data_IF_333774473212
#
_entry.id   IF_333774473212
#
_cell.length_a   1.000
_cell.length_b   1.000
_cell.length_c   1.000
_cell.angle_alpha   90.00
_cell.angle_beta   90.00
_cell.angle_gamma   90.00
#
_symmetry.space_group_name_H-M   'P 1'
#
loop_
_entity.id
_entity.type
_entity.pdbx_description
1 polymer ?
#
# COMPACT_ATOMS: atom_id res chain seq x y z
N UNK A 1 56.81 6.03 15.34
CA UNK A 1 55.68 4.72 15.46
C UNK A 1 54.48 4.70 15.99
N UNK A 2 54.59 5.59 17.28
CA UNK A 2 52.93 5.57 17.78
C UNK A 2 51.74 6.23 16.88
N UNK A 3 52.61 7.80 16.36
CA UNK A 3 51.88 8.48 15.79
C UNK A 3 51.11 7.42 14.08
N UNK A 4 52.51 7.02 13.67
CA UNK A 4 51.95 6.02 12.42
C UNK A 4 50.49 4.37 12.81
N UNK A 5 50.75 4.03 14.38
CA UNK A 5 49.98 3.43 14.73
C UNK A 5 48.43 3.80 15.05
N UNK A 6 48.49 5.04 15.44
CA UNK A 6 47.74 6.07 15.95
C UNK A 6 46.24 6.22 14.43
N UNK A 7 47.47 6.85 13.37
CA UNK A 7 46.89 7.01 12.37
C UNK A 7 45.97 5.31 11.21
N UNK A 8 46.76 4.70 11.38
CA UNK A 8 46.24 3.38 10.97
C UNK A 8 45.42 2.87 11.80
N UNK A 9 45.14 2.38 13.34
CA UNK A 9 43.93 2.34 14.12
C UNK A 9 42.65 3.37 13.69
N UNK A 10 43.20 4.64 13.48
CA UNK A 10 42.03 5.52 13.32
C UNK A 10 41.42 5.29 11.43
N UNK A 11 42.39 4.79 10.99
CA UNK A 11 41.58 4.03 9.30
C UNK A 11 40.85 3.14 9.33
N UNK A 12 41.69 2.15 10.36
CA UNK A 12 40.74 1.15 10.31
C UNK A 12 39.45 1.23 11.21
N UNK A 13 39.53 2.10 12.08
CA UNK A 13 38.12 2.46 12.86
C UNK A 13 36.91 3.05 11.87
N UNK A 14 37.60 4.17 11.16
CA UNK A 14 36.67 4.61 10.06
C UNK A 14 36.18 4.00 9.17
N UNK A 15 36.44 2.61 8.90
CA UNK A 15 36.41 1.68 7.54
C UNK A 15 35.32 1.01 8.27
N UNK A 16 35.14 0.50 9.21
CA UNK A 16 34.12 -0.51 9.55
C UNK A 16 32.89 0.88 9.97
N UNK A 17 32.90 1.91 10.46
CA UNK A 17 31.90 2.83 10.22
C UNK A 17 31.21 3.08 8.75
N UNK A 18 31.75 2.32 7.68
CA UNK A 18 30.80 3.04 6.06
C UNK A 18 30.16 2.11 5.86
N UNK A 19 30.01 0.86 6.76
CA UNK A 19 29.34 -0.43 6.73
C UNK A 19 28.03 -0.12 7.11
N UNK A 20 27.51 0.73 7.61
CA UNK A 20 26.06 0.89 7.80
C UNK A 20 25.26 1.69 7.24
N UNK A 21 24.45 1.23 6.03
CA UNK A 21 23.74 2.01 5.33
C UNK A 21 22.73 0.89 4.52
N UNK A 22 21.96 0.33 5.83
CA UNK A 22 21.15 -0.39 5.20
C UNK A 22 19.67 0.13 4.89
N UNK A 23 19.44 0.53 3.71
CA UNK A 23 18.27 1.84 3.49
C UNK A 23 17.16 0.73 3.04
N UNK A 24 15.93 1.02 3.97
CA UNK A 24 14.76 -0.07 3.68
C UNK A 24 13.71 0.96 3.82
N UNK A 25 12.18 1.33 3.91
CA UNK A 25 11.61 1.53 4.21
C UNK A 25 10.09 1.21 3.85
N UNK A 26 8.90 2.07 4.30
CA UNK A 26 7.53 2.01 3.94
C UNK A 26 6.58 3.03 3.82
N UNK A 27 6.05 3.35 3.35
CA UNK A 27 5.36 4.76 2.66
C UNK A 27 3.86 4.16 2.55
N UNK A 28 2.92 4.38 3.42
CA UNK A 28 1.49 4.48 3.18
C UNK A 28 0.52 5.22 2.61
N UNK A 29 0.24 5.42 1.37
CA UNK A 29 -0.75 6.07 0.99
C UNK A 29 -2.46 5.54 0.98
N UNK A 30 -2.94 6.63 1.40
CA UNK A 30 -4.73 6.70 1.68
C UNK A 30 -5.47 7.04 0.42
N UNK A 31 -6.09 6.68 -0.66
CA UNK A 31 -6.58 7.43 -1.54
C UNK A 31 -8.31 7.06 -0.47
N UNK A 32 -9.01 8.37 -0.38
CA UNK A 32 -10.26 9.21 -0.39
C UNK A 32 -10.81 9.73 -1.22
N UNK A 33 -11.99 8.83 -1.72
CA UNK A 33 -13.29 9.12 -2.88
C UNK A 33 -14.15 9.82 -2.45
N UNK A 34 -14.30 11.14 -2.66
CA UNK A 34 -15.89 11.80 -2.09
C UNK A 34 -17.01 10.42 -2.27
N UNK A 35 -17.65 10.55 -1.55
CA UNK A 35 -19.12 9.46 -1.55
C UNK A 35 -19.76 10.32 -1.34
N UNK A 36 -20.11 11.44 -1.44
CA UNK A 36 -21.32 13.06 -0.83
C UNK A 36 -22.30 12.58 -1.93
N UNK A 37 -22.12 12.61 -3.08
CA UNK A 37 -23.16 12.98 -4.13
C UNK A 37 -24.08 11.71 -4.46
N UNK A 38 -23.32 10.43 -3.75
CA UNK A 38 -23.97 9.18 -3.53
C UNK A 38 -25.00 8.87 -2.82
N UNK A 39 -24.11 9.48 -1.25
CA UNK A 39 -25.46 9.40 -0.05
C UNK A 39 -26.46 10.49 -0.13
N UNK A 40 -26.42 11.52 -1.22
CA UNK A 40 -27.49 12.15 -0.91
C UNK A 40 -28.77 11.35 -1.79
N UNK A 41 -28.30 10.75 -3.16
CA UNK A 41 -29.33 9.89 -3.91
C UNK A 41 -29.45 8.91 -3.03
N UNK A 42 -28.84 7.99 -2.40
CA UNK A 42 -29.34 6.92 -1.51
C UNK A 42 -30.36 7.65 -0.27
N UNK A 43 -30.74 8.43 0.28
CA UNK A 43 -31.39 9.07 1.43
C UNK A 43 -32.60 9.76 0.54
N UNK A 44 -32.44 10.04 -0.53
CA UNK A 44 -34.05 10.76 -1.16
C UNK A 44 -34.88 9.33 -1.64
N UNK A 45 -34.14 7.84 -2.06
CA UNK A 45 -34.92 7.25 -2.42
C UNK A 45 -35.88 6.41 -1.05
N UNK A 46 -36.63 6.61 -1.10
CA UNK A 46 -38.10 6.05 -0.41
C UNK A 46 -37.98 4.27 -0.74
N UNK A 47 -37.64 3.76 -1.44
CA UNK A 47 -37.19 1.83 -1.43
C UNK A 47 -36.15 1.46 -0.36
N UNK A 48 -35.60 2.34 0.07
CA UNK A 48 -34.15 1.70 0.67
C UNK A 48 -34.75 1.82 2.09
N UNK A 49 -34.34 0.75 2.67
CA UNK A 49 -34.58 0.81 4.36
C UNK A 49 -33.26 1.08 5.19
N UNK A 50 -33.05 1.65 6.33
CA UNK A 50 -32.23 2.30 7.16
C UNK A 50 -30.50 1.20 6.67
N UNK A 51 -31.27 -0.44 7.16
CA UNK A 51 -30.07 -1.20 7.16
C UNK A 51 -29.31 -1.76 6.03
N UNK A 52 -30.28 -1.54 4.84
CA UNK A 52 -29.66 -1.24 3.41
C UNK A 52 -28.88 -0.40 3.35
N UNK A 53 -28.81 0.99 3.23
CA UNK A 53 -28.79 2.00 3.28
C UNK A 53 -26.82 2.00 3.85
N UNK A 54 -27.02 1.60 5.38
CA UNK A 54 -25.49 1.03 6.34
C UNK A 54 -24.88 -0.09 5.50
N UNK A 55 -25.57 -0.80 5.32
CA UNK A 55 -24.76 -1.65 4.51
C UNK A 55 -24.30 -1.32 3.10
N UNK A 56 -24.63 -0.76 2.09
CA UNK A 56 -24.19 -0.29 0.86
C UNK A 56 -23.24 0.83 1.46
N UNK A 57 -23.28 2.18 2.34
CA UNK A 57 -22.18 3.06 3.09
C UNK A 57 -20.88 2.44 3.15
N UNK A 58 -21.01 1.38 4.29
CA UNK A 58 -19.89 0.43 4.48
C UNK A 58 -19.21 -0.34 3.23
N UNK A 59 -19.92 -0.53 2.43
CA UNK A 59 -19.37 -1.52 1.12
C UNK A 59 -18.82 -0.20 0.19
N UNK A 60 -19.27 0.74 0.39
CA UNK A 60 -18.97 2.09 -0.85
C UNK A 60 -17.55 2.53 -0.37
N UNK A 61 -17.46 2.88 1.48
CA UNK A 61 -16.47 3.48 1.91
C UNK A 61 -15.85 2.55 2.21
N UNK A 62 -15.46 1.08 1.76
CA UNK A 62 -14.37 -0.19 1.55
C UNK A 62 -14.18 -0.01 0.09
N UNK A 63 -14.68 0.19 -0.82
CA UNK A 63 -14.56 0.83 -1.99
C UNK A 63 -13.97 1.79 -2.62
N UNK A 64 -14.25 3.01 -1.71
CA UNK A 64 -13.60 4.29 -2.04
C UNK A 64 -12.43 4.72 -1.39
N UNK A 65 -12.06 3.79 -0.28
CA UNK A 65 -11.50 3.80 0.92
C UNK A 65 -10.02 2.85 0.42
N UNK A 66 -9.37 3.45 -0.17
CA UNK A 66 -8.18 2.50 -0.40
C UNK A 66 -6.76 2.82 0.37
N UNK A 67 -6.10 1.77 0.77
CA UNK A 67 -4.48 1.75 1.21
C UNK A 67 -3.60 1.42 0.32
N UNK A 68 -2.85 2.20 0.06
CA UNK A 68 -1.49 1.81 -1.16
C UNK A 68 0.03 1.25 0.06
N UNK A 69 0.22 0.20 0.05
CA UNK A 69 1.88 0.22 0.94
C UNK A 69 2.90 -0.17 -0.49
N UNK A 70 4.28 1.22 -0.14
CA UNK A 70 4.96 0.91 -1.17
C UNK A 70 6.29 0.83 -0.08
N UNK A 71 6.77 -0.65 -0.52
CA UNK A 71 8.02 -1.38 0.37
C UNK A 71 9.16 -0.60 -0.21
N UNK A 72 9.86 -0.44 -0.18
CA UNK A 72 11.41 0.42 -1.07
C UNK A 72 12.79 -0.09 -0.19
N UNK A 73 13.82 -0.95 -1.07
CA UNK A 73 14.98 -0.15 -0.74
C UNK A 73 15.87 0.49 -1.43
N UNK A 74 17.64 -0.24 -1.25
CA UNK A 74 18.65 0.91 -2.24
C UNK A 74 18.22 0.40 -3.69
N UNK A 75 17.52 -1.03 -3.95
CA UNK A 75 17.52 -1.42 -5.80
C UNK A 75 16.22 -1.64 -5.70
N UNK A 76 15.21 -1.92 -5.01
CA UNK A 76 14.16 -2.65 -5.36
C UNK A 76 12.74 -1.90 -4.75
N UNK A 77 11.80 -1.87 -5.28
CA UNK A 77 10.58 -1.37 -4.60
C UNK A 77 8.72 -2.32 -5.18
N UNK A 78 8.26 -2.60 -4.01
CA UNK A 78 6.94 -3.24 -4.31
C UNK A 78 5.70 -1.86 -3.61
N UNK A 79 5.15 -2.17 -4.67
CA UNK A 79 3.76 -0.92 -4.34
C UNK A 79 2.69 -2.07 -4.64
N UNK A 80 2.16 -2.10 -4.01
CA UNK A 80 0.37 -2.77 -3.85
C UNK A 80 -0.68 -2.42 -3.12
N UNK A 81 -2.07 -2.58 -3.53
CA UNK A 81 -2.86 -2.19 -2.69
C UNK A 81 -3.08 -3.28 -1.45
N UNK A 82 -3.40 -2.53 -0.25
CA UNK A 82 -3.58 -3.11 0.82
C UNK A 82 -4.93 -4.28 0.88
N UNK A 83 -5.31 -5.21 0.90
CA UNK A 83 -6.66 -5.88 0.59
C UNK A 83 -6.70 -6.40 1.88
N UNK A 84 -8.12 -5.41 2.72
CA UNK A 84 -8.82 -5.74 3.90
C UNK A 84 -9.47 -6.93 3.28
N UNK A 85 -8.79 -8.27 3.99
CA UNK A 85 -9.97 -9.26 4.07
C UNK A 85 -11.69 -8.83 4.86
N UNK A 86 -12.19 -9.28 4.13
CA UNK A 86 -13.58 -9.07 5.15
C UNK A 86 -13.73 -10.40 6.35
N UNK A 87 -14.37 -10.12 7.25
CA UNK A 87 -14.75 -11.34 8.31
C UNK A 87 -15.06 -12.53 7.47
N UNK A 88 -14.46 -13.57 8.04
CA UNK A 88 -15.19 -14.57 7.55
C UNK A 88 -16.48 -14.86 7.89
N UNK A 89 -17.73 -15.17 6.88
CA UNK A 89 -18.89 -15.16 6.80
C UNK A 89 -19.45 -14.62 6.42
N UNK A 90 -19.10 -13.72 5.64
CA UNK A 90 -20.07 -13.01 4.70
C UNK A 90 -19.97 -13.64 3.24
N UNK A 91 -21.03 -14.09 2.88
CA UNK A 91 -20.65 -14.99 1.59
C UNK A 91 -20.67 -13.86 0.32
N UNK A 92 -19.51 -13.25 0.35
CA UNK A 92 -19.43 -12.26 -0.86
C UNK A 92 -18.02 -12.32 -1.11
N UNK A 93 -17.30 -12.67 -1.34
CA UNK A 93 -15.54 -12.94 -0.89
C UNK A 93 -15.67 -12.91 -2.92
N UNK A 94 -16.57 -13.30 -4.05
CA UNK A 94 -16.33 -13.06 -5.21
C UNK A 94 -16.95 -11.74 -5.93
N UNK A 95 -17.60 -10.90 -5.00
CA UNK A 95 -18.04 -9.50 -5.29
C UNK A 95 -17.04 -8.53 -5.26
N UNK A 96 -16.62 -8.82 -3.69
CA UNK A 96 -15.86 -7.72 -3.81
C UNK A 96 -14.54 -7.68 -4.77
N UNK A 97 -13.75 -8.62 -4.96
CA UNK A 97 -12.68 -9.14 -6.11
C UNK A 97 -13.38 -8.90 -7.59
N UNK A 98 -14.28 -8.97 -7.99
CA UNK A 98 -14.85 -9.01 -8.94
C UNK A 98 -15.07 -6.89 -9.05
N UNK A 99 -15.48 -6.31 -8.16
CA UNK A 99 -15.61 -4.58 -7.85
C UNK A 99 -14.38 -4.11 -8.27
N UNK A 100 -13.35 -4.54 -7.14
CA UNK A 100 -11.89 -3.84 -7.74
C UNK A 100 -11.51 -4.61 -8.85
N UNK A 101 -11.81 -5.42 -9.94
CA UNK A 101 -11.10 -5.77 -11.18
C UNK A 101 -12.00 -4.93 -11.76
N UNK A 102 -13.07 -4.37 -11.57
CA UNK A 102 -14.27 -2.88 -12.97
C UNK A 102 -13.03 -2.16 -12.38
N UNK A 103 -12.82 -1.35 -10.81
CA UNK A 103 -12.31 -0.25 -10.49
C UNK A 103 -11.34 -0.53 -10.94
N UNK A 104 -10.68 -0.64 -11.79
CA UNK A 104 -8.71 -0.15 -12.05
C UNK A 104 -8.32 -0.84 -11.05
N UNK A 105 -8.43 -1.46 -9.61
CA UNK A 105 -7.87 -1.51 -8.56
C UNK A 105 -7.40 -3.08 -8.51
N UNK A 106 -6.02 -3.07 -8.47
CA UNK A 106 -5.14 -4.42 -8.59
C UNK A 106 -3.99 -4.51 -9.39
N UNK A 107 -2.95 -5.32 -8.75
CA UNK A 107 -2.04 -6.07 -8.89
C UNK A 107 -0.88 -5.43 -8.45
N UNK A 108 0.23 -6.50 -8.11
CA UNK A 108 1.38 -5.53 -7.31
C UNK A 108 2.35 -5.28 -8.26
N UNK A 109 2.90 -4.29 -8.12
CA UNK A 109 3.88 -3.24 -8.98
C UNK A 109 5.43 -3.42 -8.46
N UNK A 110 6.22 -4.08 -9.15
CA UNK A 110 7.34 -4.41 -8.50
C UNK A 110 8.59 -3.40 -9.64
N UNK A 111 9.63 -2.40 -9.03
CA UNK A 111 10.72 -1.65 -10.03
C UNK A 111 11.70 -2.13 -9.11
N UNK A 112 12.66 -2.51 -10.11
CA UNK A 112 14.30 -2.71 -9.75
C UNK A 112 14.65 -1.51 -10.68
N UNK A 113 15.73 -0.33 -9.63
CA UNK A 113 16.44 0.63 -10.57
C UNK A 113 17.26 0.05 -10.57
N UNK A 114 18.65 -0.93 -10.59
CA UNK A 114 19.66 -1.59 -10.64
C UNK A 114 19.30 -1.98 -11.89
N UNK A 115 18.95 -3.14 -12.39
CA UNK A 115 18.47 -3.65 -13.45
C UNK A 115 17.59 -3.11 -14.26
N UNK A 116 16.74 -2.36 -14.02
CA UNK A 116 16.00 -1.18 -14.75
C UNK A 116 14.69 -2.09 -15.31
N UNK A 117 14.57 -3.09 -14.41
CA UNK A 117 13.03 -3.55 -15.00
C UNK A 117 11.92 -3.01 -14.08
N UNK A 118 10.73 -3.57 -14.58
CA UNK A 118 9.29 -3.47 -14.23
C UNK A 118 8.40 -4.10 -14.51
N UNK A 119 7.59 -4.90 -13.62
CA UNK A 119 6.94 -5.88 -13.42
C UNK A 119 5.61 -5.40 -12.80
N UNK A 120 4.34 -5.81 -13.20
CA UNK A 120 2.85 -5.97 -12.83
C UNK A 120 2.50 -7.13 -12.88
N UNK A 121 1.96 -7.60 -11.35
CA UNK A 121 1.33 -8.88 -11.64
C UNK A 121 -0.25 -8.05 -11.19
N UNK A 122 -0.73 -8.75 -12.34
CA UNK A 122 -2.26 -8.64 -12.47
C UNK A 122 -3.25 -9.74 -12.56
#
# INVERSE_FOLDING_TARGET
MIKTIISSAFLLLSSIALHAQDFQGVAIYESKTSTADFKTRLEGNKDITPDMQKMIEERMKKAFEKTFILNFDKSASIYKEEQKLDAPGQNGGGGMRMMSSFMGGGGTYYKNVKTKTYTVDK
#
